data_IF_443963447123
#
_entry.id   IF_443963447123
#
_cell.length_a   1.000
_cell.length_b   1.000
_cell.length_c   1.000
_cell.angle_alpha   90.00
_cell.angle_beta   90.00
_cell.angle_gamma   90.00
#
_symmetry.space_group_name_H-M   'P 1'
#
loop_
_entity.id
_entity.type
_entity.pdbx_description
1 polymer ?
#
# COMPACT_ATOMS: atom_id res chain seq x y z
N UNK A 1 -11.09 -0.26 -27.43
CA UNK A 1 -10.67 0.29 -25.87
C UNK A 1 -9.60 -0.36 -26.26
N UNK A 2 -8.55 0.40 -26.66
CA UNK A 2 -7.07 0.10 -26.43
C UNK A 2 -6.48 -0.47 -25.16
N UNK A 3 -6.14 -1.20 -24.75
CA UNK A 3 -5.45 -2.07 -23.26
C UNK A 3 -3.86 -2.34 -23.36
N UNK A 4 -3.47 -1.55 -22.56
CA UNK A 4 -1.82 -2.25 -22.29
C UNK A 4 -1.67 -3.10 -20.88
N UNK A 5 -1.25 -4.28 -21.44
CA UNK A 5 -1.37 -5.10 -20.33
C UNK A 5 0.21 -5.13 -19.92
N UNK A 6 0.75 -4.75 -18.48
CA UNK A 6 1.86 -5.03 -17.60
C UNK A 6 1.63 -6.29 -16.83
N UNK A 7 2.55 -7.24 -17.45
CA UNK A 7 2.60 -8.31 -16.10
C UNK A 7 3.68 -8.67 -15.78
N UNK A 8 3.87 -9.17 -14.36
CA UNK A 8 5.27 -9.77 -13.43
C UNK A 8 5.35 -10.66 -13.54
N UNK A 9 6.46 -11.73 -14.11
CA UNK A 9 6.09 -12.91 -14.86
C UNK A 9 6.29 -13.37 -13.22
N UNK A 10 7.05 -12.62 -12.67
CA UNK A 10 7.86 -13.58 -10.97
C UNK A 10 6.55 -13.15 -9.46
N UNK A 11 5.61 -12.52 -10.15
CA UNK A 11 4.35 -12.80 -9.32
C UNK A 11 3.30 -13.93 -9.20
N UNK A 12 2.90 -14.75 -8.39
CA UNK A 12 2.19 -15.91 -8.10
C UNK A 12 3.07 -16.86 -7.97
N UNK A 13 2.55 -17.86 -8.36
CA UNK A 13 3.33 -19.13 -7.62
C UNK A 13 2.22 -20.60 -8.54
N UNK A 14 2.83 -21.33 -8.77
CA UNK A 14 2.82 -22.41 -9.53
C UNK A 14 1.30 -22.75 -10.16
N UNK A 15 0.83 -22.24 -11.63
CA UNK A 15 -0.39 -21.97 -12.05
C UNK A 15 -0.94 -20.26 -12.29
N UNK A 16 -0.20 -19.29 -11.83
CA UNK A 16 -0.55 -18.36 -12.16
C UNK A 16 -0.65 -18.49 -13.47
N UNK A 17 -1.73 -17.40 -14.06
CA UNK A 17 -2.08 -16.98 -15.75
C UNK A 17 -0.67 -16.22 -16.60
N UNK A 18 -0.44 -17.00 -17.34
CA UNK A 18 0.61 -16.14 -18.41
C UNK A 18 0.26 -14.92 -18.61
N UNK A 19 1.63 -14.00 -19.37
CA UNK A 19 0.68 -13.05 -20.09
C UNK A 19 -0.06 -13.51 -21.11
N UNK A 20 0.42 -14.34 -21.88
CA UNK A 20 -1.18 -14.72 -23.20
C UNK A 20 -1.85 -15.53 -22.67
N UNK A 21 -2.44 -15.88 -21.18
CA UNK A 21 -3.85 -16.02 -21.17
C UNK A 21 -4.30 -15.39 -20.30
N UNK A 22 -3.50 -13.84 -20.01
CA UNK A 22 -4.28 -12.77 -19.67
C UNK A 22 -4.57 -11.67 -20.91
N UNK A 23 -4.00 -11.70 -21.44
CA UNK A 23 -4.39 -10.58 -23.11
C UNK A 23 -4.94 -11.79 -23.60
N UNK A 24 -5.16 -12.72 -23.58
CA UNK A 24 -6.35 -13.36 -23.99
C UNK A 24 -7.50 -13.42 -23.52
N UNK A 25 -8.09 -13.56 -22.31
CA UNK A 25 -8.78 -12.96 -21.66
C UNK A 25 -9.45 -11.84 -21.39
N UNK A 26 -8.55 -10.73 -21.93
CA UNK A 26 -9.31 -9.30 -22.20
C UNK A 26 -9.66 -9.63 -23.85
N UNK A 27 -8.95 -9.91 -24.65
CA UNK A 27 -9.27 -10.13 -25.72
C UNK A 27 -11.74 -10.74 -25.83
N UNK A 28 -11.14 -11.62 -24.95
CA UNK A 28 -12.34 -12.33 -25.25
C UNK A 28 -13.26 -11.41 -24.45
N UNK A 29 -12.94 -10.57 -23.40
CA UNK A 29 -13.70 -9.34 -22.48
C UNK A 29 -14.01 -8.27 -23.54
N UNK A 30 -13.12 -8.23 -24.93
CA UNK A 30 -13.99 -7.41 -25.98
C UNK A 30 -12.88 -6.27 -25.99
N UNK A 31 -11.25 -6.18 -25.34
CA UNK A 31 -10.54 -5.43 -25.55
C UNK A 31 -9.77 -5.44 -26.50
N UNK A 32 -9.04 -4.48 -26.82
CA UNK A 32 -7.73 -4.65 -27.58
C UNK A 32 -6.83 -4.46 -26.85
N UNK A 33 -6.55 -5.62 -26.87
CA UNK A 33 -5.35 -6.03 -25.80
C UNK A 33 -4.15 -6.14 -26.37
N UNK A 34 -2.93 -5.71 -25.58
CA UNK A 34 -1.57 -5.55 -25.68
C UNK A 34 -0.55 -6.13 -25.13
N UNK A 35 -0.12 -7.14 -24.40
CA UNK A 35 0.91 -7.33 -23.53
C UNK A 35 2.60 -6.41 -23.88
N UNK A 36 2.98 -5.60 -22.77
CA UNK A 36 3.95 -4.88 -22.89
C UNK A 36 5.23 -5.15 -22.14
N UNK A 37 6.28 -6.22 -22.58
CA UNK A 37 6.90 -7.33 -21.55
C UNK A 37 7.90 -6.14 -20.74
N UNK A 38 7.56 -6.56 -19.19
CA UNK A 38 9.03 -5.67 -18.35
C UNK A 38 9.39 -6.57 -17.73
N UNK A 39 10.48 -6.83 -17.74
CA UNK A 39 11.08 -7.38 -16.63
C UNK A 39 11.44 -6.94 -15.36
N UNK A 40 11.69 -5.18 -15.32
CA UNK A 40 11.84 -5.11 -14.19
C UNK A 40 10.94 -3.31 -14.18
N UNK A 41 11.21 -2.54 -12.92
CA UNK A 41 10.37 -0.65 -12.99
C UNK A 41 11.05 -0.07 -13.93
N UNK A 42 12.34 -0.46 -14.06
CA UNK A 42 13.08 0.30 -15.50
C UNK A 42 12.64 0.13 -17.00
N UNK A 43 11.94 -1.00 -17.36
CA UNK A 43 10.93 -0.56 -18.55
C UNK A 43 9.63 -0.34 -18.37
N UNK A 44 9.13 0.40 -17.26
CA UNK A 44 7.76 0.89 -17.28
C UNK A 44 7.88 1.94 -18.29
N UNK A 45 8.89 2.97 -18.22
CA UNK A 45 8.87 4.16 -19.03
C UNK A 45 8.11 4.11 -20.72
N UNK A 46 9.19 2.83 -21.10
CA UNK A 46 9.15 2.36 -22.69
C UNK A 46 7.63 2.07 -22.35
N UNK A 47 7.47 0.73 -22.21
CA UNK A 47 6.11 0.36 -21.82
C UNK A 47 4.49 1.11 -21.48
N UNK A 48 5.10 2.06 -21.11
CA UNK A 48 3.68 3.08 -21.10
C UNK A 48 4.25 4.58 -21.42
N UNK A 49 5.10 4.57 -22.87
CA UNK A 49 4.93 5.66 -23.55
C UNK A 49 3.53 5.94 -24.42
N UNK A 50 3.12 5.19 -24.65
CA UNK A 50 2.16 4.81 -25.67
C UNK A 50 0.76 4.02 -24.80
N UNK A 51 0.32 4.50 -23.58
CA UNK A 51 -0.64 3.34 -22.33
C UNK A 51 -1.79 2.98 -23.23
N UNK A 52 -2.14 3.45 -24.10
CA UNK A 52 -3.70 3.45 -24.33
C UNK A 52 -4.62 3.77 -24.00
N UNK A 53 -6.18 3.07 -23.55
CA UNK A 53 -6.89 3.67 -23.22
C UNK A 53 -7.46 3.38 -21.51
N UNK A 54 -6.71 1.93 -21.21
CA UNK A 54 -6.61 1.06 -19.93
C UNK A 54 -5.46 0.63 -19.82
N UNK A 55 -4.60 0.61 -18.78
CA UNK A 55 -3.80 -0.10 -18.31
C UNK A 55 -4.03 -0.82 -17.19
N UNK A 56 -3.66 -2.11 -17.49
CA UNK A 56 -4.08 -3.58 -16.74
C UNK A 56 -2.56 -4.50 -16.46
N UNK A 57 -2.79 -4.26 -15.24
CA UNK A 57 -1.72 -4.34 -14.17
C UNK A 57 -2.02 -5.57 -13.03
N UNK A 58 -1.13 -6.47 -13.76
CA UNK A 58 -1.15 -8.38 -13.59
C UNK A 58 0.08 -8.26 -12.28
N UNK A 59 0.17 -8.50 -11.28
CA UNK A 59 1.31 -8.85 -10.26
C UNK A 59 0.65 -8.20 -8.89
N UNK A 60 2.12 -8.37 -7.71
CA UNK A 60 1.94 -7.71 -6.52
C UNK A 60 1.80 -6.31 -6.03
N UNK A 61 1.78 -5.95 -5.26
CA UNK A 61 1.52 -4.90 -4.43
C UNK A 61 2.72 -3.71 -5.21
N UNK A 62 4.57 -3.74 -5.34
CA UNK A 62 5.22 -3.51 -6.12
C UNK A 62 4.97 -3.00 -7.37
N UNK A 63 4.44 -4.14 -8.04
CA UNK A 63 4.18 -4.04 -9.27
C UNK A 63 3.32 -3.31 -9.79
N UNK A 64 2.48 -2.90 -9.01
CA UNK A 64 0.72 -2.39 -8.96
C UNK A 64 1.31 -0.84 -8.26
N UNK A 65 2.08 -0.62 -7.63
CA UNK A 65 2.59 0.82 -7.09
C UNK A 65 4.08 1.31 -8.18
N UNK A 66 4.23 0.76 -8.57
CA UNK A 66 5.55 1.08 -9.85
C UNK A 66 4.36 1.43 -10.84
N UNK A 67 3.85 0.66 -11.37
CA UNK A 67 2.50 0.97 -12.55
C UNK A 67 1.76 2.16 -12.24
N UNK A 68 1.41 2.52 -10.95
CA UNK A 68 0.84 3.76 -10.60
C UNK A 68 1.38 5.06 -10.79
N UNK A 69 2.27 4.50 -9.88
CA UNK A 69 3.32 5.86 -10.37
C UNK A 69 4.17 6.43 -11.11
N UNK A 70 3.71 5.85 -12.66
CA UNK A 70 3.86 6.20 -13.73
C UNK A 70 2.96 6.99 -14.59
N UNK A 71 1.49 6.13 -13.98
CA UNK A 71 0.61 7.03 -14.64
C UNK A 71 -0.47 7.72 -13.69
N UNK A 72 0.33 8.27 -12.79
CA UNK A 72 0.13 9.37 -11.55
C UNK A 72 0.42 10.68 -12.96
N UNK A 73 -0.86 11.61 -12.74
CA UNK A 73 -1.42 12.58 -13.68
C UNK A 73 -1.13 12.75 -15.08
N UNK A 74 -1.29 11.15 -15.33
CA UNK A 74 -1.79 10.97 -16.80
C UNK A 74 -2.85 10.89 -17.43
N UNK A 75 -3.94 11.11 -16.61
CA UNK A 75 -5.04 10.86 -17.15
C UNK A 75 -5.54 9.45 -16.97
N UNK A 76 -4.71 8.23 -17.29
CA UNK A 76 -5.13 7.12 -18.12
C UNK A 76 -5.70 5.91 -16.99
N UNK A 77 -6.83 5.84 -17.28
CA UNK A 77 -6.92 4.76 -15.97
C UNK A 77 -6.43 3.32 -16.09
N UNK A 78 -6.09 3.04 -14.99
CA UNK A 78 -5.90 1.59 -14.45
C UNK A 78 -6.57 0.34 -13.81
N UNK A 79 -6.09 -0.50 -14.27
CA UNK A 79 -7.25 -2.07 -13.58
C UNK A 79 -6.27 -2.96 -12.82
N UNK A 80 -6.24 -3.64 -11.74
CA UNK A 80 -5.45 -4.34 -10.70
C UNK A 80 -5.86 -5.67 -11.44
N UNK A 81 -4.97 -6.94 -11.41
CA UNK A 81 -5.13 -8.19 -11.01
C UNK A 81 -4.07 -8.78 -10.42
N UNK A 82 -4.63 -8.94 -8.64
CA UNK A 82 -3.69 -9.70 -8.02
C UNK A 82 -3.13 -10.81 -8.61
N UNK A 83 -1.89 -10.73 -8.50
CA UNK A 83 -1.11 -12.56 -9.23
C UNK A 83 -0.01 -12.39 -7.32
N UNK A 84 -0.17 -11.28 -6.30
CA UNK A 84 0.89 -11.61 -5.25
C UNK A 84 0.61 -12.32 -4.05
N UNK A 85 1.45 -12.06 -3.15
CA UNK A 85 1.23 -12.99 -1.88
C UNK A 85 0.40 -12.00 -1.10
N UNK A 86 0.34 -11.03 -0.69
CA UNK A 86 -0.56 -9.89 -0.07
C UNK A 86 -1.26 -9.34 -0.57
N UNK A 87 -1.19 -8.65 -2.02
CA UNK A 87 -2.51 -7.73 -2.32
C UNK A 87 -3.16 -7.10 -1.74
N UNK A 88 -2.16 -6.02 -0.94
CA UNK A 88 -3.19 -5.16 -0.08
C UNK A 88 -4.13 -4.15 -0.88
N UNK A 89 -3.44 -3.60 -1.67
CA UNK A 89 -4.21 -2.54 -2.79
C UNK A 89 -4.92 -3.14 -3.75
N UNK A 90 -5.30 -4.30 -4.22
CA UNK A 90 -6.04 -4.95 -4.82
C UNK A 90 -7.29 -5.27 -3.69
N UNK A 91 -7.03 -5.29 -2.53
CA UNK A 91 -7.95 -5.76 -1.24
C UNK A 91 -8.61 -4.40 -0.95
N UNK A 92 -7.82 -3.43 -0.41
CA UNK A 92 -8.18 -2.38 -0.49
C UNK A 92 -9.64 -1.74 -1.40
N UNK A 93 -8.99 -2.00 -2.91
CA UNK A 93 -10.21 -1.72 -3.65
C UNK A 93 -11.40 -2.31 -3.85
N UNK A 94 -11.50 -3.65 -3.22
CA UNK A 94 -12.18 -4.99 -3.07
C UNK A 94 -12.01 -5.43 -4.29
N UNK A 95 -11.17 -6.07 -4.73
CA UNK A 95 -10.51 -6.71 -6.19
C UNK A 95 -10.30 -8.25 -5.33
N UNK A 96 -11.62 -8.96 -5.58
CA UNK A 96 -10.98 -10.35 -5.30
C UNK A 96 -11.75 -11.55 -6.25
N UNK A 97 -11.01 -12.97 -5.90
CA UNK A 97 -11.67 -13.40 -7.40
C UNK A 97 -10.45 -14.20 -8.21
N UNK A 98 -10.28 -15.11 -8.81
CA UNK A 98 -9.51 -15.38 -9.56
C UNK A 98 -8.76 -14.61 -10.61
N UNK A 99 -7.80 -14.35 -10.92
CA UNK A 99 -7.12 -13.73 -12.20
C UNK A 99 -8.08 -13.66 -13.27
N UNK A 100 -8.65 -14.56 -14.17
CA UNK A 100 -9.75 -14.69 -15.00
C UNK A 100 -10.68 -13.76 -14.85
N UNK A 101 -11.60 -14.02 -13.58
CA UNK A 101 -12.97 -13.57 -13.16
C UNK A 101 -12.53 -12.04 -13.45
N UNK A 102 -11.07 -11.60 -12.56
CA UNK A 102 -11.30 -10.09 -12.91
C UNK A 102 -11.25 -9.29 -14.06
N UNK A 103 -10.16 -9.84 -14.73
CA UNK A 103 -10.58 -9.67 -15.98
C UNK A 103 -11.96 -9.35 -16.65
N UNK A 104 -12.47 -10.89 -16.78
CA UNK A 104 -13.63 -11.13 -17.60
C UNK A 104 -14.90 -9.66 -17.13
N UNK A 105 -14.67 -9.47 -15.57
CA UNK A 105 -15.48 -8.59 -14.83
C UNK A 105 -15.25 -6.83 -15.24
N UNK A 106 -13.80 -6.96 -15.78
CA UNK A 106 -13.82 -5.48 -16.62
C UNK A 106 -14.54 -4.99 -17.86
N UNK A 107 -15.18 -5.67 -18.00
CA UNK A 107 -16.06 -5.65 -19.33
C UNK A 107 -17.70 -4.32 -18.99
N UNK A 108 -17.45 -4.28 -17.77
CA UNK A 108 -18.73 -3.66 -16.89
C UNK A 108 -17.84 -3.33 -15.24
N UNK A 109 -17.07 -2.02 -15.76
CA UNK A 109 -16.03 -1.85 -14.37
C UNK A 109 -17.10 -0.73 -13.68
N UNK A 110 -16.52 -0.45 -12.25
CA UNK A 110 -17.32 0.88 -11.58
C UNK A 110 -15.61 1.32 -11.62
N UNK A 111 -16.08 2.11 -11.57
CA UNK A 111 -15.31 3.52 -11.55
C UNK A 111 -14.78 4.44 -10.80
N UNK A 112 -13.62 3.96 -9.99
CA UNK A 112 -13.13 4.22 -8.39
C UNK A 112 -12.20 5.49 -8.58
N UNK A 113 -11.98 6.84 -8.18
CA UNK A 113 -10.56 7.38 -7.97
C UNK A 113 -10.03 6.85 -6.42
N UNK A 114 -8.47 6.88 -6.68
CA UNK A 114 -7.46 6.39 -5.85
C UNK A 114 -6.80 7.35 -5.94
N UNK A 115 -6.73 8.00 -4.75
CA UNK A 115 -5.42 8.75 -4.27
C UNK A 115 -3.90 8.49 -4.15
N UNK A 116 -3.12 9.18 -4.50
CA UNK A 116 -1.49 8.75 -4.54
C UNK A 116 -0.93 9.72 -3.01
N UNK A 117 -0.06 9.16 -2.58
CA UNK A 117 0.84 9.95 -1.19
C UNK A 117 1.93 10.08 -2.21
N UNK A 118 2.39 11.69 -2.35
CA UNK A 118 3.52 11.58 -2.78
C UNK A 118 4.25 11.99 -1.25
N UNK A 119 5.49 11.50 -2.05
CA UNK A 119 6.46 11.31 -0.38
C UNK A 119 8.01 11.90 -0.74
N UNK A 120 8.07 13.03 -0.13
CA UNK A 120 9.80 13.63 -0.27
C UNK A 120 10.43 13.87 0.95
N UNK A 121 11.91 13.19 1.09
CA UNK A 121 12.66 12.90 1.98
C UNK A 121 13.96 13.36 1.49
N UNK A 122 15.21 12.58 2.12
CA UNK A 122 16.45 12.90 1.63
C UNK A 122 16.80 12.28 0.69
N UNK A 123 16.41 10.84 0.22
CA UNK A 123 16.05 9.88 -0.73
C UNK A 123 15.56 11.07 -2.12
N UNK A 124 14.85 11.57 -2.12
CA UNK A 124 14.50 12.37 -3.31
C UNK A 124 12.55 12.16 -3.04
N UNK A 125 11.88 11.79 -4.14
CA UNK A 125 10.73 11.91 -4.19
C UNK A 125 10.44 10.13 -4.70
N UNK A 126 9.27 9.90 -4.18
CA UNK A 126 9.03 8.31 -4.35
C UNK A 126 7.27 8.22 -4.23
N UNK A 127 7.02 7.39 -4.37
CA UNK A 127 5.07 7.29 -4.56
C UNK A 127 4.56 6.50 -3.39
N UNK A 128 3.70 6.02 -2.43
CA UNK A 128 2.81 5.59 -1.74
C UNK A 128 1.55 5.63 -2.20
N UNK A 129 1.43 3.79 -2.23
CA UNK A 129 -0.15 3.64 -2.08
C UNK A 129 -1.31 3.49 -0.89
N UNK A 130 -0.13 2.70 -0.02
CA UNK A 130 -0.52 1.98 0.98
C UNK A 130 -0.35 2.12 2.19
N UNK A 131 0.35 2.54 3.40
CA UNK A 131 0.81 3.15 3.98
C UNK A 131 2.39 3.59 3.81
N UNK A 132 2.71 4.70 5.10
CA UNK A 132 4.42 4.59 4.87
C UNK A 132 4.20 5.63 6.53
N UNK A 133 5.12 5.55 7.10
CA UNK A 133 5.24 5.63 8.60
C UNK A 133 6.55 5.32 9.42
N UNK A 134 6.70 5.71 10.40
CA UNK A 134 8.13 5.09 11.63
C UNK A 134 7.66 4.88 12.58
N UNK A 135 7.92 3.64 13.33
CA UNK A 135 8.07 3.24 14.37
C UNK A 135 7.96 1.90 14.68
N UNK A 136 6.59 1.13 15.19
CA UNK A 136 6.88 -0.26 15.70
C UNK A 136 6.84 -0.94 14.25
N UNK A 137 5.93 -0.70 13.68
CA UNK A 137 5.85 -1.60 12.40
C UNK A 137 7.07 -1.10 11.30
N UNK A 138 7.74 -0.20 11.38
CA UNK A 138 8.92 -0.10 10.35
C UNK A 138 10.47 -0.51 10.86
N UNK A 139 9.96 -1.10 12.38
CA UNK A 139 10.99 -2.12 13.22
C UNK A 139 10.65 -3.06 12.75
N UNK A 140 9.64 -3.88 13.10
CA UNK A 140 9.30 -5.16 12.49
C UNK A 140 9.79 -5.42 11.42
N UNK A 141 9.21 -4.71 10.31
CA UNK A 141 9.91 -5.17 8.63
C UNK A 141 11.43 -4.55 8.88
N UNK A 142 12.16 -4.13 9.53
CA UNK A 142 13.67 -4.18 9.60
C UNK A 142 14.57 -5.57 10.32
N UNK A 143 13.40 -5.74 10.95
CA UNK A 143 14.30 -7.45 11.74
C UNK A 143 13.58 -9.25 10.80
N UNK A 144 13.09 -8.27 9.88
CA UNK A 144 12.62 -9.06 9.12
C UNK A 144 12.90 -10.04 7.75
N UNK A 145 13.18 -11.36 8.24
CA UNK A 145 14.55 -11.98 7.12
C UNK A 145 13.97 -12.33 5.83
N UNK A 146 14.05 -11.64 4.68
CA UNK A 146 13.69 -11.58 3.30
C UNK A 146 13.65 -12.73 2.69
N UNK A 147 14.90 -13.52 3.00
CA UNK A 147 15.51 -15.03 2.50
C UNK A 147 14.32 -16.13 3.10
N UNK A 148 13.82 -16.17 4.17
CA UNK A 148 12.50 -16.79 4.47
C UNK A 148 11.69 -17.15 3.85
N UNK A 149 11.49 -16.45 3.11
CA UNK A 149 9.83 -16.43 2.18
C UNK A 149 9.15 -15.55 3.22
N UNK A 150 7.67 -15.35 2.05
CA UNK A 150 6.71 -14.60 2.59
C UNK A 150 5.58 -15.57 3.99
N UNK A 151 5.46 -15.37 4.95
CA UNK A 151 4.84 -15.70 5.51
C UNK A 151 3.76 -14.88 6.78
N UNK A 152 2.44 -15.03 6.88
CA UNK A 152 1.82 -14.24 8.00
C UNK A 152 1.47 -14.77 9.26
N UNK A 153 2.57 -16.02 9.42
CA UNK A 153 2.33 -16.12 10.73
C UNK A 153 4.02 -15.94 11.11
N UNK A 154 4.72 -16.07 10.23
CA UNK A 154 5.97 -15.18 10.57
C UNK A 154 5.63 -14.05 10.78
N UNK A 155 5.50 -13.15 10.05
CA UNK A 155 4.85 -11.95 10.24
C UNK A 155 4.60 -11.18 11.43
N UNK A 156 3.87 -12.11 11.77
CA UNK A 156 2.88 -11.75 13.38
C UNK A 156 3.82 -12.12 14.24
N UNK A 157 4.38 -13.17 14.19
CA UNK A 157 5.55 -13.53 15.39
C UNK A 157 6.62 -12.57 15.45
N UNK A 158 7.32 -12.11 14.22
CA UNK A 158 7.99 -10.72 14.12
C UNK A 158 7.33 -9.61 14.81
N UNK A 159 5.86 -9.11 14.42
CA UNK A 159 5.45 -8.42 15.09
C UNK A 159 4.82 -8.67 17.15
N UNK A 160 4.86 -9.53 17.28
CA UNK A 160 4.94 -9.21 18.55
C UNK A 160 6.48 -9.50 19.66
N UNK A 161 7.28 -10.11 18.44
CA UNK A 161 8.75 -10.19 18.89
C UNK A 161 9.07 -8.53 19.45
N UNK A 162 9.14 -7.70 18.21
CA UNK A 162 8.87 -6.34 18.54
C UNK A 162 8.55 -5.75 19.36
N UNK A 163 6.83 -5.81 19.19
CA UNK A 163 5.94 -5.00 20.12
C UNK A 163 6.59 -5.31 21.17
N UNK A 164 7.27 -6.16 21.97
CA UNK A 164 7.42 -6.74 23.44
C UNK A 164 8.61 -5.80 23.76
N UNK A 165 9.79 -5.53 22.70
CA UNK A 165 11.03 -5.02 23.43
C UNK A 165 10.99 -3.37 22.58
N UNK A 166 10.32 -3.33 21.71
CA UNK A 166 10.06 -1.91 21.16
C UNK A 166 10.56 -0.77 21.98
N UNK A 167 10.95 0.20 21.86
CA UNK A 167 11.33 1.34 22.24
C UNK A 167 10.54 2.52 21.84
N UNK A 168 9.54 3.65 22.14
CA UNK A 168 9.21 4.65 21.30
C UNK A 168 10.59 5.39 20.43
N UNK A 169 9.79 6.46 19.70
CA UNK A 169 10.44 7.48 18.94
C UNK A 169 10.66 8.43 19.20
N UNK A 170 11.06 9.41 19.51
CA UNK A 170 10.62 11.07 19.64
C UNK A 170 10.76 11.18 18.05
N UNK A 171 8.96 11.96 17.71
CA UNK A 171 8.84 12.29 16.35
C UNK A 171 8.10 13.81 16.78
N UNK A 172 8.33 14.61 16.04
CA UNK A 172 7.92 15.85 15.33
C UNK A 172 6.73 15.24 14.33
N UNK A 173 5.57 15.50 14.76
CA UNK A 173 4.87 15.41 13.66
C UNK A 173 3.37 16.62 13.41
N UNK A 174 3.38 17.01 12.13
CA UNK A 174 2.93 17.75 11.30
C UNK A 174 1.78 17.63 10.60
N UNK A 175 0.46 18.00 11.22
CA UNK A 175 -0.32 17.43 10.54
C UNK A 175 -1.55 18.32 9.98
N UNK A 176 -1.61 19.16 8.56
CA UNK A 176 -2.42 20.02 8.55
C UNK A 176 -2.28 21.66 8.91
N UNK A 177 -1.10 22.08 9.61
CA UNK A 177 -0.51 22.91 10.59
C UNK A 177 -1.07 22.87 12.58
N UNK A 178 -1.84 21.85 12.68
CA UNK A 178 -1.17 20.83 14.17
C UNK A 178 0.34 20.66 14.06
N UNK A 179 0.86 20.65 15.33
CA UNK A 179 1.68 19.96 15.81
C UNK A 179 1.91 19.14 17.02
N UNK A 180 2.19 18.20 16.74
CA UNK A 180 2.44 16.99 18.00
C UNK A 180 4.17 16.75 17.94
N UNK A 181 4.50 16.91 19.43
CA UNK A 181 5.73 16.38 19.54
C UNK A 181 5.77 15.90 20.63
N UNK A 182 6.88 14.64 20.75
CA UNK A 182 7.06 13.67 21.52
C UNK A 182 7.51 12.64 21.26
N UNK A 183 7.48 11.17 22.26
CA UNK A 183 7.40 9.86 21.89
C UNK A 183 6.40 9.31 21.50
N UNK A 184 6.57 8.42 20.67
CA UNK A 184 5.37 7.26 19.75
C UNK A 184 5.79 6.44 19.61
N UNK A 185 5.02 5.01 20.08
CA UNK A 185 5.39 3.48 19.64
C UNK A 185 5.18 3.87 18.12
N UNK A 186 4.33 3.78 17.44
CA UNK A 186 4.05 4.71 16.37
C UNK A 186 3.46 5.62 15.43
N UNK A 187 3.78 6.24 14.58
CA UNK A 187 3.24 7.09 13.60
C UNK A 187 3.20 6.83 12.48
N UNK A 188 1.74 6.30 11.95
CA UNK A 188 1.58 5.28 10.64
C UNK A 188 0.57 6.47 9.76
N UNK A 189 0.69 7.14 8.24
CA UNK A 189 -0.02 7.66 7.50
C UNK A 189 -0.60 6.18 6.38
N UNK A 190 -2.10 5.97 6.99
CA UNK A 190 -2.84 5.37 6.04
C UNK A 190 -3.20 5.84 4.60
N UNK A 191 -3.46 5.05 3.42
CA UNK A 191 -4.27 5.65 2.38
C UNK A 191 -5.24 4.71 2.08
N UNK A 192 -4.96 3.24 2.73
CA UNK A 192 -5.81 2.45 2.44
C UNK A 192 -6.24 1.78 3.96
N UNK A 193 -6.91 0.54 3.86
CA UNK A 193 -7.48 0.17 5.67
C UNK A 193 -6.44 -0.37 6.49
N UNK A 194 -5.42 -1.13 5.68
CA UNK A 194 -4.68 -2.13 6.54
C UNK A 194 -3.51 -2.26 5.67
N UNK A 195 -2.38 -2.57 6.42
CA UNK A 195 -1.07 -2.42 6.30
C UNK A 195 -0.48 -4.37 6.25
N UNK A 196 -0.91 -4.95 4.62
CA UNK A 196 -0.60 -6.95 4.98
C UNK A 196 -1.73 -7.11 5.25
N UNK A 197 -1.94 -8.53 5.32
CA UNK A 197 -3.00 -9.09 5.66
C UNK A 197 -3.69 -9.35 7.07
N UNK A 198 -4.40 -8.69 7.13
CA UNK A 198 -5.15 -8.75 9.18
C UNK A 198 -4.73 -7.38 9.78
N UNK A 199 -3.57 -6.97 9.51
CA UNK A 199 -3.22 -5.48 9.81
C UNK A 199 -3.86 -4.35 9.60
N UNK A 200 -5.27 -4.07 10.09
CA UNK A 200 -5.87 -3.12 9.93
C UNK A 200 -5.87 -1.80 11.06
N UNK A 201 -5.30 -0.75 10.63
CA UNK A 201 -4.66 0.21 11.40
C UNK A 201 -5.70 1.60 11.54
N UNK A 202 -6.44 1.55 10.46
CA UNK A 202 -7.09 2.41 9.85
C UNK A 202 -8.37 2.28 9.31
N UNK A 203 -9.36 1.51 10.17
CA UNK A 203 -10.11 0.61 9.34
C UNK A 203 -11.31 1.20 8.52
N UNK A 204 -11.73 2.71 8.57
CA UNK A 204 -12.29 3.59 7.72
C UNK A 204 -11.40 4.77 6.72
N UNK A 205 -10.18 3.84 6.27
CA UNK A 205 -9.60 4.50 5.27
C UNK A 205 -9.90 4.35 4.15
N UNK A 206 -10.24 5.26 3.41
CA UNK A 206 -10.85 5.10 1.95
C UNK A 206 -9.89 5.53 0.89
N UNK A 207 -9.54 4.97 0.35
CA UNK A 207 -7.88 5.58 -0.59
C UNK A 207 -7.99 6.54 -1.99
N UNK A 208 -9.87 6.93 -1.89
CA UNK A 208 -10.63 7.50 -2.78
C UNK A 208 -10.97 9.09 -2.23
N UNK A 209 -11.28 8.98 -0.90
CA UNK A 209 -11.63 10.07 -0.24
C UNK A 209 -11.24 11.60 -0.25
N UNK A 210 -10.03 11.53 -0.61
CA UNK A 210 -9.73 12.70 0.14
C UNK A 210 -8.37 13.32 0.98
N UNK A 211 -8.35 12.07 2.02
CA UNK A 211 -7.68 12.07 3.23
C UNK A 211 -6.56 10.92 3.82
N UNK A 212 -5.49 11.26 4.27
CA UNK A 212 -5.19 10.48 4.95
C UNK A 212 -5.37 10.13 6.55
N UNK A 213 -5.59 8.90 6.57
CA UNK A 213 -5.63 8.56 8.08
C UNK A 213 -4.24 8.34 8.46
N UNK A 214 -4.26 9.25 9.63
CA UNK A 214 -2.55 8.86 10.52
C UNK A 214 -2.89 8.70 12.16
N UNK A 215 -2.39 7.23 11.90
CA UNK A 215 -2.47 6.54 13.45
C UNK A 215 -1.71 6.46 14.03
N UNK A 216 -1.45 7.72 15.39
CA UNK A 216 -0.47 7.94 16.38
C UNK A 216 -0.59 6.97 17.38
N UNK A 217 0.33 6.51 17.79
CA UNK A 217 0.14 5.43 19.26
C UNK A 217 0.98 6.18 20.33
N UNK A 218 0.66 6.65 21.33
CA UNK A 218 1.47 7.11 22.30
C UNK A 218 2.23 6.10 23.09
N UNK A 219 2.72 6.20 24.02
CA UNK A 219 3.60 5.04 25.21
C UNK A 219 2.63 5.98 26.34
N UNK A 220 1.22 5.02 26.87
CA UNK A 220 0.73 4.99 28.07
C UNK A 220 1.18 4.08 29.18
N UNK A 221 0.95 4.75 30.49
CA UNK A 221 1.09 3.92 31.25
C UNK A 221 -0.05 3.21 32.25
N UNK A 222 0.03 1.81 31.78
CA UNK A 222 -1.33 1.02 31.51
C UNK A 222 -1.57 -0.16 30.65
N UNK A 223 -1.34 0.13 29.85
CA UNK A 223 -1.79 -0.49 28.64
C UNK A 223 -0.50 -1.61 27.90
N UNK A 224 -0.90 -2.13 28.77
CA UNK A 224 -0.12 -3.50 28.39
C UNK A 224 0.01 -4.06 27.39
N UNK A 225 1.45 -5.16 26.79
CA UNK A 225 1.41 -5.88 25.27
C UNK A 225 -0.08 -6.35 24.85
N UNK A 226 -0.12 -7.27 25.68
CA UNK A 226 -1.35 -7.54 25.08
C UNK A 226 -2.55 -7.06 25.45
N UNK A 227 -3.23 -5.84 25.00
CA UNK A 227 -3.99 -4.58 24.84
C UNK A 227 -3.98 -4.47 23.33
N UNK A 228 -2.58 -4.14 22.64
CA UNK A 228 -2.60 -4.15 21.94
C UNK A 228 -2.51 -5.15 20.90
N UNK A 229 -2.19 -6.37 20.84
CA UNK A 229 -2.45 -7.82 20.46
C UNK A 229 -3.57 -7.90 19.86
N UNK A 230 -4.24 -7.73 21.39
CA UNK A 230 -5.88 -8.06 21.23
C UNK A 230 -6.63 -7.24 19.99
N UNK A 231 -6.18 -5.74 20.22
CA UNK A 231 -6.90 -4.50 19.23
C UNK A 231 -6.78 -5.40 17.98
N UNK A 232 -4.98 -5.67 17.75
CA UNK A 232 -4.72 -5.75 16.33
C UNK A 232 -5.64 -7.53 15.93
N UNK A 233 -5.38 -8.59 16.73
CA UNK A 233 -6.51 -9.36 16.40
C UNK A 233 -7.77 -9.52 16.04
N UNK A 234 -8.16 -8.33 16.86
CA UNK A 234 -10.24 -8.11 16.79
C UNK A 234 -10.42 -6.78 15.91
N UNK A 235 -9.27 -6.08 14.99
CA UNK A 235 -9.76 -4.79 14.27
C UNK A 235 -9.93 -4.00 14.68
N UNK A 236 -9.78 -3.65 16.39
CA UNK A 236 -10.14 -2.85 17.32
C UNK A 236 -8.47 -1.88 18.05
N UNK A 237 -7.68 -1.69 17.06
CA UNK A 237 -6.62 -0.86 18.11
C UNK A 237 -6.84 0.69 17.93
N UNK A 238 -8.06 0.77 17.29
CA UNK A 238 -8.19 2.16 17.31
C UNK A 238 -9.36 2.46 18.66
N UNK A 239 -9.91 1.74 18.79
CA UNK A 239 -10.59 1.71 20.49
C UNK A 239 -9.67 1.66 21.62
N UNK A 240 -8.17 1.62 21.76
CA UNK A 240 -7.43 1.65 22.69
C UNK A 240 -7.25 3.37 23.11
N UNK A 241 -6.88 3.48 24.41
CA UNK A 241 -7.03 5.19 25.09
C UNK A 241 -5.71 5.66 24.43
N UNK A 242 -5.06 5.41 24.18
CA UNK A 242 -3.46 6.07 23.58
C UNK A 242 -3.69 6.14 22.31
N UNK A 243 -4.27 5.64 21.11
CA UNK A 243 -4.35 5.02 20.05
C UNK A 243 -5.62 6.68 19.40
N UNK A 244 -4.70 7.39 18.46
CA UNK A 244 -5.42 8.51 17.96
C UNK A 244 -5.74 8.45 16.59
N UNK A 245 -6.36 8.85 15.48
CA UNK A 245 -6.49 8.44 13.99
C UNK A 245 -6.73 10.21 13.96
N UNK A 246 -5.89 10.70 13.24
CA UNK A 246 -6.12 12.06 12.79
C UNK A 246 -6.30 12.44 11.00
N UNK A 247 -7.07 13.21 10.53
CA UNK A 247 -6.92 13.26 8.94
C UNK A 247 -6.53 13.98 8.50
N UNK A 248 -5.62 14.43 7.71
CA UNK A 248 -5.13 15.39 7.27
C UNK A 248 -4.42 15.17 5.76
N UNK A 249 -4.19 16.07 4.67
CA UNK A 249 -3.55 15.87 3.49
C UNK A 249 -2.13 15.89 3.35
N UNK A 250 -1.35 17.11 4.07
CA UNK A 250 -0.13 16.95 4.34
C UNK A 250 0.06 16.56 5.37
N UNK A 251 1.42 15.66 5.57
CA UNK A 251 2.15 15.65 6.89
C UNK A 251 3.27 15.74 6.81
N UNK A 252 4.17 16.20 7.38
CA UNK A 252 5.34 16.42 8.13
C UNK A 252 5.74 15.19 8.99
N UNK A 253 6.87 14.51 9.32
CA UNK A 253 7.35 13.88 10.03
C UNK A 253 9.16 14.38 10.27
N UNK A 254 9.21 14.51 11.23
CA UNK A 254 10.71 14.80 11.77
C UNK A 254 11.12 14.15 12.80
N UNK A 255 12.14 13.22 12.95
CA UNK A 255 12.56 11.96 13.66
C UNK A 255 14.12 11.56 13.73
N UNK A 256 14.75 11.01 14.52
CA UNK A 256 16.40 9.86 14.67
C UNK A 256 16.31 8.98 15.42
N UNK A 257 17.06 8.25 14.50
CA UNK A 257 17.60 7.15 15.19
C UNK A 257 16.20 6.03 14.43
N UNK A 258 15.50 6.12 14.12
CA UNK A 258 14.32 5.68 14.16
C UNK A 258 13.93 4.68 12.33
N UNK A 259 13.63 3.34 11.79
CA UNK A 259 13.39 3.49 10.52
C UNK A 259 12.03 3.81 10.38
N UNK A 260 12.18 4.61 8.84
CA UNK A 260 10.80 4.76 7.93
C UNK A 260 10.63 3.57 6.92
N UNK A 261 9.32 3.34 6.82
CA UNK A 261 8.48 2.48 5.98
C UNK A 261 7.89 3.22 4.74
N UNK A 262 7.84 2.76 3.96
CA UNK A 262 6.93 3.64 2.79
C UNK A 262 6.37 1.93 1.73
N UNK A 263 4.95 1.82 1.90
CA UNK A 263 4.54 0.47 2.07
C UNK A 263 5.74 -0.59 2.17
N UNK A 264 6.03 -1.39 1.56
CA UNK A 264 7.03 -2.90 1.70
C UNK A 264 8.13 -2.53 1.88
N UNK A 265 8.58 -1.29 1.60
CA UNK A 265 10.26 -0.91 1.35
C UNK A 265 10.53 0.03 2.90
N UNK A 266 11.45 -0.36 3.17
CA UNK A 266 12.31 0.54 4.59
C UNK A 266 13.07 1.57 3.60
N UNK A 267 13.32 2.96 4.27
CA UNK A 267 14.27 4.12 4.00
C UNK A 267 14.86 4.08 5.54
N UNK A 268 16.23 4.43 5.45
CA UNK A 268 16.63 4.26 6.29
C UNK A 268 17.41 5.62 6.41
N UNK A 269 18.10 6.40 7.26
CA UNK A 269 18.98 7.28 7.18
C UNK A 269 20.23 7.28 7.05
N UNK A 270 20.79 7.78 6.00
CA UNK A 270 22.29 7.55 5.45
C UNK A 270 22.90 7.44 6.67
N UNK A 271 22.82 8.02 7.87
CA UNK A 271 24.30 8.81 8.93
C UNK A 271 23.29 8.40 9.83
N UNK A 272 22.15 8.15 10.63
CA UNK A 272 21.75 7.94 11.38
C UNK A 272 21.13 8.95 12.08
N UNK A 273 21.68 10.41 11.48
CA UNK A 273 21.10 11.36 12.19
C UNK A 273 19.55 11.70 11.66
N UNK A 274 18.93 13.27 12.16
CA UNK A 274 17.56 13.60 12.19
C UNK A 274 17.17 13.54 10.67
N UNK A 275 16.03 13.25 10.53
CA UNK A 275 15.35 12.43 9.11
C UNK A 275 13.90 14.25 9.02
N UNK A 276 13.94 14.31 7.51
CA UNK A 276 12.37 15.18 7.99
C UNK A 276 11.94 14.50 6.21
N UNK A 277 10.76 13.88 6.11
CA UNK A 277 9.45 13.48 5.21
C UNK A 277 8.89 14.41 5.28
N UNK A 278 8.25 14.59 3.93
CA UNK A 278 6.84 15.03 3.56
C UNK A 278 6.04 14.34 2.97
N UNK A 279 5.06 14.06 3.69
CA UNK A 279 3.80 12.99 2.73
C UNK A 279 2.70 14.18 2.19
N UNK A 280 2.30 13.93 0.97
CA UNK A 280 1.82 15.10 0.51
C UNK A 280 0.16 14.01 -0.69
N UNK A 281 -0.98 14.31 0.39
CA UNK A 281 -1.73 13.38 -0.59
C UNK A 281 -2.37 14.09 -2.12
N UNK A 282 -2.11 13.20 -2.97
CA UNK A 282 -2.65 13.74 -4.14
C UNK A 282 -4.27 13.30 -4.72
N UNK A 283 -5.13 13.79 -4.56
CA UNK A 283 -6.61 13.57 -4.55
C UNK A 283 -7.04 13.24 -6.01
N UNK A 284 -7.68 12.04 -6.11
CA UNK A 284 -8.40 11.44 -7.08
C UNK A 284 -6.81 11.15 -8.62
N UNK A 285 -5.71 11.23 -8.15
CA UNK A 285 -4.29 10.90 -8.96
C UNK A 285 -4.29 10.34 -10.07
N UNK A 286 -5.53 9.13 -9.46
CA UNK A 286 -5.95 8.07 -10.28
C UNK A 286 -7.31 7.71 -10.42
N UNK A 287 -7.54 7.04 -11.94
CA UNK A 287 -8.97 6.44 -12.05
C UNK A 287 -8.79 5.05 -12.08
N UNK A 288 -9.15 4.15 -11.34
CA UNK A 288 -9.19 2.62 -10.99
C UNK A 288 -10.48 2.34 -11.49
N UNK A 289 -10.54 0.89 -12.60
CA UNK A 289 -11.28 0.48 -12.66
C UNK A 289 -11.43 -1.24 -12.04
N UNK A 290 -12.30 -0.88 -10.94
CA UNK A 290 -12.79 -1.94 -10.52
C UNK A 290 -13.59 -3.07 -11.42
N UNK A 291 -13.07 -4.32 -11.01
CA UNK A 291 -14.38 -5.29 -11.60
C UNK A 291 -15.73 -5.38 -10.98
N UNK A 292 -16.96 -5.49 -11.97
CA UNK A 292 -18.22 -5.42 -11.45
C UNK A 292 -18.14 -6.77 -10.71
N UNK A 293 -18.43 -7.28 -9.21
CA UNK A 293 -18.38 -8.44 -9.02
C UNK A 293 -19.46 -9.53 -9.58
N UNK A 294 -18.47 -10.33 -10.08
CA UNK A 294 -19.54 -11.34 -10.12
C UNK A 294 -19.95 -11.54 -8.75
N UNK A 295 -21.63 -11.44 -8.23
CA UNK A 295 -22.12 -11.71 -7.30
C UNK A 295 -21.49 -13.16 -6.68
N UNK A 296 -20.30 -12.93 -5.52
CA UNK A 296 -20.24 -14.27 -4.38
C UNK A 296 -21.20 -13.83 -3.77
N UNK A 297 -22.11 -15.12 -3.27
CA UNK A 297 -22.89 -14.93 -2.27
C UNK A 297 -22.09 -14.90 -1.04
N UNK A 298 -22.62 -14.11 0.10
CA UNK A 298 -22.00 -13.96 1.51
C UNK A 298 -21.79 -15.18 2.13
#
# INVERSE_FOLDING_TARGET
>A
MRVTLIHNPAAGGAGSLSSSDLEAALILAGFNAQHRPTESVEDLPEALEDPGDLVVVAGGDGTIRAVASHLAERGVPMAVVPLGTANNIAGALGVRGNPREVVEGLAQPERRRFDLVEISGSWGRDFCLEAAGVGLFAATMSTYDPEAGKSPLRALTATIQTLASYQPCEVRVQLDGTTLEGPFLLVEAMNTPAMGPRVRLAPDADPGDGWLDVVLINPEQGVGFGAYLRGLLQEKLDELPNVTVERCRTLTLEWEGCPFHLDAELRSPPDGGRERVKLELKPGALEVWVPSAVAQPA
#
